data_IF_628283219488
#
_entry.id   IF_628283219488
#
_cell.length_a   1.000
_cell.length_b   1.000
_cell.length_c   1.000
_cell.angle_alpha   90.00
_cell.angle_beta   90.00
_cell.angle_gamma   90.00
#
_symmetry.space_group_name_H-M   'P 1'
#
loop_
_entity.id
_entity.type
_entity.pdbx_description
1 polymer ?
#
# COMPACT_ATOMS: atom_id res chain seq x y z
N UNK A 1 -8.57 -9.13 5.64
CA UNK A 1 -7.15 -8.16 5.56
C UNK A 1 -7.80 -6.99 5.72
N UNK A 2 -7.21 -6.77 7.50
CA UNK A 2 -7.35 -5.37 7.63
C UNK A 2 -6.11 -4.91 6.76
N UNK A 3 -6.21 -3.26 7.00
CA UNK A 3 -5.60 -1.97 6.50
C UNK A 3 -4.00 -2.24 7.21
N UNK A 4 -3.63 -2.28 8.21
CA UNK A 4 -2.26 -2.68 8.52
C UNK A 4 -1.45 -4.18 7.56
N UNK A 5 -2.43 -5.07 7.79
CA UNK A 5 -2.12 -6.32 6.79
C UNK A 5 -1.99 -6.02 5.48
N UNK A 6 -2.83 -5.17 4.87
CA UNK A 6 -2.97 -5.09 3.50
C UNK A 6 -1.50 -3.90 3.12
N UNK A 7 -0.81 -3.01 3.89
CA UNK A 7 -0.31 -2.24 3.82
C UNK A 7 1.41 -3.29 4.18
N UNK A 8 1.23 -4.39 4.67
CA UNK A 8 2.31 -5.18 5.40
C UNK A 8 2.80 -5.92 4.21
N UNK A 9 1.49 -6.62 3.64
CA UNK A 9 1.53 -7.51 2.37
C UNK A 9 2.37 -6.57 1.03
N UNK A 10 1.64 -5.49 1.31
CA UNK A 10 2.18 -4.81 -0.18
C UNK A 10 3.71 -4.23 0.03
N UNK A 11 3.94 -4.17 1.22
CA UNK A 11 5.69 -3.94 1.45
C UNK A 11 5.60 -2.57 1.61
N UNK A 12 4.62 -1.71 1.96
CA UNK A 12 4.75 -0.15 1.42
C UNK A 12 4.98 0.26 2.69
N UNK A 13 5.73 1.30 2.33
CA UNK A 13 6.01 2.39 3.93
C UNK A 13 5.01 3.74 3.86
N UNK A 14 4.51 4.27 5.08
CA UNK A 14 3.45 5.44 5.45
C UNK A 14 3.62 6.79 4.58
N UNK A 15 5.07 6.79 4.23
CA UNK A 15 5.08 7.66 3.01
C UNK A 15 4.17 7.58 1.63
N UNK A 16 4.91 6.37 1.28
CA UNK A 16 4.14 5.93 -0.28
C UNK A 16 2.73 5.44 -0.06
N UNK A 17 2.07 5.10 1.17
CA UNK A 17 0.63 5.64 1.33
C UNK A 17 0.29 6.25 1.73
N UNK A 18 0.87 7.44 2.28
CA UNK A 18 0.28 8.93 2.55
C UNK A 18 -0.03 9.47 0.85
N UNK A 19 0.79 9.46 -0.14
CA UNK A 19 0.84 9.81 -1.42
C UNK A 19 -0.70 8.89 -1.36
N UNK A 20 -0.68 7.96 -2.11
CA UNK A 20 -1.74 7.08 -2.76
C UNK A 20 -2.94 7.09 -1.95
N UNK A 21 -3.49 7.71 -0.64
CA UNK A 21 -4.42 8.14 0.13
C UNK A 21 -4.75 9.60 0.55
N UNK A 22 -3.99 10.25 -0.43
CA UNK A 22 -4.10 11.91 0.28
C UNK A 22 -3.93 11.85 1.60
N UNK A 23 -3.29 11.51 2.41
CA UNK A 23 -2.94 11.33 4.18
C UNK A 23 -1.96 11.74 4.28
N UNK A 24 -1.23 12.55 5.65
CA UNK A 24 -0.27 12.39 5.96
C UNK A 24 0.05 11.51 6.59
N UNK A 25 1.67 10.86 6.48
CA UNK A 25 1.73 10.11 6.54
C UNK A 25 1.90 9.12 7.98
N UNK A 26 1.68 10.52 9.33
CA UNK A 26 1.60 10.44 10.72
C UNK A 26 -0.20 10.16 10.67
N UNK A 27 -1.19 10.54 10.49
CA UNK A 27 -2.25 9.84 9.99
C UNK A 27 -2.50 8.45 9.29
N UNK A 28 -0.96 8.07 8.47
CA UNK A 28 -1.07 6.41 8.30
C UNK A 28 -0.81 5.39 9.17
N UNK A 29 0.31 6.05 9.72
CA UNK A 29 0.93 5.45 10.92
C UNK A 29 0.18 5.27 12.11
N UNK A 30 -0.98 6.16 12.49
CA UNK A 30 -2.36 5.97 13.36
C UNK A 30 -3.36 4.79 13.23
N UNK A 31 -3.63 5.01 11.58
CA UNK A 31 -4.27 3.80 11.20
C UNK A 31 -3.84 2.44 10.98
N UNK A 32 -2.45 2.55 11.21
CA UNK A 32 -1.67 0.70 11.68
C UNK A 32 -1.60 0.71 12.61
N UNK A 33 -1.95 1.40 13.59
CA UNK A 33 -1.95 0.93 15.55
C UNK A 33 -3.36 -0.04 15.34
N UNK A 34 -3.34 -0.80 16.57
CA UNK A 34 -4.02 -1.54 17.11
C UNK A 34 -5.30 -0.82 17.06
N UNK A 35 -6.66 -1.42 16.77
CA UNK A 35 -7.86 -1.11 16.99
C UNK A 35 -8.03 -0.24 18.35
N UNK A 36 -7.70 -1.07 19.51
CA UNK A 36 -7.60 -0.53 20.92
C UNK A 36 -6.71 0.82 21.54
N UNK A 37 -5.80 1.10 20.67
CA UNK A 37 -4.79 1.86 20.73
C UNK A 37 -5.57 3.29 20.79
N UNK A 38 -5.09 4.26 21.94
CA UNK A 38 -5.71 5.53 22.60
C UNK A 38 -5.89 6.36 20.73
N UNK A 39 -4.35 6.34 19.98
CA UNK A 39 -4.25 7.27 18.95
C UNK A 39 -4.48 6.61 17.67
N UNK A 40 -5.54 5.45 17.72
CA UNK A 40 -5.88 4.97 16.46
C UNK A 40 -7.07 5.75 15.81
N UNK A 41 -6.72 5.91 14.48
CA UNK A 41 -8.04 6.18 13.51
C UNK A 41 -8.00 5.09 12.69
N UNK A 42 -9.77 5.16 12.45
CA UNK A 42 -9.75 4.51 11.18
C UNK A 42 -9.37 4.63 9.57
N UNK A 43 -8.95 3.55 8.85
CA UNK A 43 -8.73 4.64 7.71
C UNK A 43 -9.92 5.08 7.02
N UNK A 44 -9.41 5.60 6.20
CA UNK A 44 -10.78 5.74 4.94
C UNK A 44 -11.31 5.09 4.19
N UNK A 45 -12.68 5.70 3.91
CA UNK A 45 -13.59 4.16 3.52
C UNK A 45 -13.34 3.70 2.29
N UNK A 46 -12.53 4.11 1.18
CA UNK A 46 -11.88 3.94 -0.23
C UNK A 46 -10.60 3.35 -0.07
N UNK A 47 -10.00 2.81 1.05
CA UNK A 47 -8.58 2.63 1.14
C UNK A 47 -8.58 1.30 0.69
N UNK A 48 -8.97 0.51 0.64
CA UNK A 48 -9.39 -0.81 0.14
C UNK A 48 -9.10 -1.07 -1.53
N UNK A 49 -9.93 -0.36 -2.25
CA UNK A 49 -10.19 -0.02 -3.48
C UNK A 49 -8.77 0.49 -3.88
N UNK A 50 -8.48 1.78 -3.25
CA UNK A 50 -7.33 2.59 -3.24
C UNK A 50 -5.95 1.61 -3.50
N UNK A 51 -5.83 1.01 -1.90
CA UNK A 51 -4.45 -0.46 -2.14
C UNK A 51 -4.62 -1.68 -3.44
N UNK A 52 -5.83 -2.25 -3.53
CA UNK A 52 -5.95 -2.74 -4.44
C UNK A 52 -5.84 -2.49 -6.37
N UNK A 53 -6.03 -1.03 -6.46
CA UNK A 53 -5.70 -0.54 -7.38
C UNK A 53 -4.21 0.14 -7.66
N UNK A 54 -3.65 0.02 -6.38
CA UNK A 54 -2.01 0.17 -5.96
C UNK A 54 -1.15 -0.81 -6.86
N UNK A 55 -1.86 -2.28 -6.07
CA UNK A 55 -0.85 -3.48 -5.80
C UNK A 55 -0.79 -4.02 -7.48
N UNK A 56 -1.98 -3.77 -8.39
CA UNK A 56 -2.71 -4.26 -9.70
C UNK A 56 -1.31 -3.56 -10.71
N UNK A 57 -1.15 -1.89 -10.45
CA UNK A 57 -0.44 -1.14 -10.96
C UNK A 57 1.04 -1.90 -11.01
N UNK A 58 1.52 -2.27 -9.61
CA UNK A 58 2.62 -2.61 -9.31
C UNK A 58 3.11 -4.13 -9.74
N UNK A 59 1.69 -4.95 -9.82
CA UNK A 59 2.22 -6.01 -10.43
C UNK A 59 3.09 -6.27 -11.79
N UNK A 60 1.61 -5.37 -12.78
CA UNK A 60 2.17 -5.12 -13.95
C UNK A 60 3.26 -4.12 -14.01
N UNK A 61 4.14 -3.30 -13.29
CA UNK A 61 5.64 -2.47 -13.77
C UNK A 61 6.28 -3.68 -13.46
N UNK A 62 6.26 -5.01 -12.65
CA UNK A 62 6.97 -5.76 -12.26
C UNK A 62 6.92 -6.15 -13.16
N UNK A 63 5.90 -7.47 -13.86
CA UNK A 63 5.62 -8.50 -15.36
C UNK A 63 6.62 -7.85 -16.46
N UNK A 64 6.45 -6.49 -16.60
CA UNK A 64 6.72 -5.56 -17.32
C UNK A 64 8.71 -5.72 -17.52
N UNK A 65 8.91 -5.32 -16.20
CA UNK A 65 10.30 -5.23 -15.98
C UNK A 65 11.26 -7.03 -16.25
N UNK A 66 10.57 -7.68 -15.64
CA UNK A 66 10.61 -9.40 -15.81
C UNK A 66 10.85 -9.77 -17.16
N UNK A 67 9.59 -9.75 -17.87
CA UNK A 67 9.63 -9.43 -19.78
C UNK A 67 10.96 -8.78 -20.47
N UNK A 68 10.91 -7.51 -19.77
CA UNK A 68 12.20 -6.89 -20.83
C UNK A 68 13.44 -7.74 -20.14
N UNK A 69 14.10 -8.02 -18.81
CA UNK A 69 15.01 -8.79 -18.43
C UNK A 69 14.86 -9.90 -19.07
N UNK A 70 14.10 -11.08 -19.42
CA UNK A 70 14.06 -12.53 -20.35
C UNK A 70 14.14 -12.32 -21.42
N UNK A 71 14.08 -10.89 -22.20
CA UNK A 71 14.39 -10.54 -23.46
C UNK A 71 15.99 -10.03 -23.89
N UNK A 72 16.46 -9.84 -22.97
CA UNK A 72 18.10 -9.16 -22.63
C UNK A 72 19.35 -10.39 -22.76
N UNK A 73 18.80 -11.69 -22.11
CA UNK A 73 19.70 -12.47 -21.86
C UNK A 73 19.45 -13.43 -23.12
N UNK A 74 18.80 -13.51 -24.03
CA UNK A 74 18.53 -13.85 -25.40
C UNK A 74 19.70 -13.64 -26.45
#
# INVERSE_FOLDING_TARGET
MDFKQSMDALGITAEDAAELLDRPAQSIRQMRLDPDHRNYRPPPTDWRERLAQYARQRGGELASIANTLEQEDR
#
